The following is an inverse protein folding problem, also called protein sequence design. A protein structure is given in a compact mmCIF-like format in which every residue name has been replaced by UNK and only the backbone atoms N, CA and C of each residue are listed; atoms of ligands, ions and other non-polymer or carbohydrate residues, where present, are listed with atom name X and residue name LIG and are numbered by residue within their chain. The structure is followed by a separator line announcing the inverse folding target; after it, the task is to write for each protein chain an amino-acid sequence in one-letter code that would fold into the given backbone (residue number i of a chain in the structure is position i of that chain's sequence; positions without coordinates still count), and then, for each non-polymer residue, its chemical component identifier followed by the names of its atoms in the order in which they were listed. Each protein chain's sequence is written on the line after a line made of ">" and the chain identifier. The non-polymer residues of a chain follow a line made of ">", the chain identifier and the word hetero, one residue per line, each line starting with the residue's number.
data_IF_700670051142
#
_entry.id   IF_700670051142
#
_cell.length_a   1.000
_cell.length_b   1.000
_cell.length_c   1.000
_cell.angle_alpha   90.00
_cell.angle_beta   90.00
_cell.angle_gamma   90.00
#
_symmetry.space_group_name_H-M   'P 1'
#
loop_
_entity.id
_entity.type
_entity.pdbx_description
1 polymer ?
#
# COMPACT_ATOMS: atom_id res chain seq x y z
N UNK A 1 36.10 12.82 7.13
CA UNK A 1 36.08 11.77 7.21
C UNK A 1 36.18 10.89 5.76
N UNK A 2 36.83 10.15 4.63
CA UNK A 2 36.49 9.65 3.54
C UNK A 2 35.72 8.36 4.45
N UNK A 3 34.37 7.91 4.13
CA UNK A 3 33.74 6.94 3.81
C UNK A 3 34.19 5.72 3.15
N UNK A 4 34.98 5.03 3.89
CA UNK A 4 35.33 3.74 3.52
C UNK A 4 34.18 2.81 2.75
N UNK A 5 33.74 3.07 1.88
CA UNK A 5 32.75 2.42 1.20
C UNK A 5 33.46 0.77 0.99
N UNK A 6 32.56 0.08 1.98
CA UNK A 6 33.07 -1.26 2.22
C UNK A 6 32.30 -1.99 1.26
N UNK A 7 33.22 -2.17 -0.03
CA UNK A 7 32.97 -2.61 -1.33
C UNK A 7 32.42 -3.86 -1.03
N UNK A 8 32.60 -5.60 0.07
CA UNK A 8 32.31 -6.05 0.27
C UNK A 8 30.68 -6.49 0.68
N UNK A 9 29.93 -5.30 1.64
CA UNK A 9 29.06 -4.58 2.01
C UNK A 9 28.03 -4.62 0.38
N UNK A 10 28.65 -3.66 -0.21
CA UNK A 10 27.96 -3.53 -1.65
C UNK A 10 27.89 -4.81 -2.57
N UNK A 11 28.62 -5.92 -2.75
CA UNK A 11 28.91 -6.61 -3.56
C UNK A 11 27.73 -7.43 -2.93
N UNK A 12 27.91 -8.37 -1.36
CA UNK A 12 26.72 -8.15 -1.10
C UNK A 12 25.37 -7.88 -1.01
N UNK A 13 25.12 -6.65 -1.01
CA UNK A 13 23.91 -5.90 -1.10
C UNK A 13 23.40 -6.29 -2.49
N UNK A 14 24.35 -6.33 -3.53
CA UNK A 14 24.01 -6.12 -4.96
C UNK A 14 23.64 -7.56 -5.67
N UNK A 15 24.25 -8.68 -4.77
CA UNK A 15 24.39 -10.28 -4.72
C UNK A 15 22.87 -10.86 -4.31
N UNK A 16 22.24 -10.39 -3.13
CA UNK A 16 20.87 -10.33 -2.69
C UNK A 16 19.86 -9.92 -3.53
N UNK A 17 20.45 -8.53 -3.96
CA UNK A 17 19.75 -8.09 -5.03
C UNK A 17 19.37 -8.50 -5.87
N UNK A 18 20.04 -9.18 -7.03
CA UNK A 18 20.35 -9.96 -8.21
C UNK A 18 19.27 -11.30 -7.51
N UNK A 19 19.56 -12.10 -6.82
CA UNK A 19 18.63 -13.68 -6.37
C UNK A 19 17.62 -13.40 -6.08
N UNK A 20 16.79 -12.23 -5.38
CA UNK A 20 15.60 -11.70 -5.42
C UNK A 20 14.93 -11.47 -6.41
N UNK A 21 15.51 -10.31 -7.42
CA UNK A 21 14.69 -10.22 -8.48
C UNK A 21 14.90 -11.27 -9.90
N UNK A 22 16.09 -12.17 -9.39
CA UNK A 22 16.60 -13.49 -10.62
C UNK A 22 14.61 -14.03 -11.42
N UNK A 23 14.36 -14.57 -10.45
CA UNK A 23 13.00 -15.04 -10.89
C UNK A 23 11.97 -14.36 -11.78
N UNK A 24 11.82 -13.20 -11.20
CA UNK A 24 11.10 -11.81 -11.90
C UNK A 24 11.22 -11.52 -12.87
N UNK A 25 12.94 -11.57 -13.38
CA UNK A 25 13.72 -11.26 -14.47
C UNK A 25 13.21 -12.69 -15.98
N UNK A 26 13.40 -13.84 -15.13
CA UNK A 26 13.22 -15.00 -15.64
C UNK A 26 11.74 -15.56 -16.47
N UNK A 27 10.74 -14.83 -15.04
CA UNK A 27 9.13 -14.74 -15.75
C UNK A 27 9.09 -13.65 -16.98
N UNK A 28 9.91 -12.51 -17.02
CA UNK A 28 9.92 -11.35 -17.77
C UNK A 28 10.65 -12.02 -19.26
N UNK A 29 11.21 -12.93 -19.48
CA UNK A 29 12.08 -13.39 -20.52
C UNK A 29 11.09 -14.18 -21.21
N UNK A 30 11.27 -15.33 -20.09
CA UNK A 30 9.88 -16.35 -20.36
C UNK A 30 8.47 -16.12 -21.14
N UNK A 31 8.04 -14.44 -21.07
CA UNK A 31 6.76 -13.87 -21.10
C UNK A 31 7.02 -13.85 -23.24
N UNK A 32 7.88 -13.72 -23.26
CA UNK A 32 8.61 -13.52 -24.57
C UNK A 32 8.73 -14.95 -25.38
N UNK A 33 8.64 -16.12 -24.94
CA UNK A 33 9.22 -17.16 -25.63
C UNK A 33 7.97 -17.52 -26.23
N UNK A 34 8.44 -18.18 -27.48
CA UNK A 34 7.34 -19.02 -28.45
C UNK A 34 7.51 -20.67 -28.27
N UNK A 35 7.40 -20.94 -26.81
CA UNK A 35 7.21 -22.43 -26.35
C UNK A 35 5.79 -22.31 -25.17
N UNK A 36 5.05 -23.53 -25.28
CA UNK A 36 3.97 -23.24 -24.38
C UNK A 36 5.17 -24.25 -23.37
N UNK A 37 5.80 -24.47 -23.47
CA UNK A 37 6.63 -25.35 -22.19
C UNK A 37 7.45 -24.04 -21.54
N UNK A 38 7.33 -23.38 -20.37
CA UNK A 38 8.56 -22.66 -19.69
C UNK A 38 9.95 -23.16 -19.57
N UNK A 39 9.98 -24.45 -20.05
CA UNK A 39 11.63 -24.84 -19.58
C UNK A 39 12.35 -25.01 -20.91
N UNK A 40 11.74 -24.48 -22.36
CA UNK A 40 12.28 -24.59 -23.40
C UNK A 40 12.20 -23.36 -24.16
N UNK A 41 13.79 -22.54 -24.70
CA UNK A 41 13.32 -21.61 -25.11
C UNK A 41 13.23 -21.56 -26.61
N UNK A 42 12.25 -21.51 -27.49
CA UNK A 42 12.03 -21.36 -28.69
C UNK A 42 11.95 -20.29 -29.53
N UNK A 43 12.17 -19.72 -29.14
CA UNK A 43 12.12 -18.11 -29.91
C UNK A 43 11.20 -17.37 -29.25
N UNK A 44 11.69 -15.77 -30.07
CA UNK A 44 10.77 -14.40 -29.44
C UNK A 44 9.81 -14.24 -30.19
N UNK A 45 8.59 -13.92 -29.20
CA UNK A 45 7.30 -13.65 -29.58
C UNK A 45 6.44 -13.08 -29.08
N UNK A 46 5.83 -11.99 -28.88
CA UNK A 46 4.79 -10.90 -29.03
C UNK A 46 3.40 -11.16 -28.26
N UNK A 47 2.98 -12.85 -28.77
CA UNK A 47 1.78 -13.61 -29.67
C UNK A 47 0.66 -13.59 -28.14
N UNK A 48 1.67 -13.77 -27.35
CA UNK A 48 0.88 -13.88 -25.92
C UNK A 48 -0.29 -12.86 -25.30
N UNK A 49 0.85 -11.70 -25.43
CA UNK A 49 -0.35 -10.40 -25.23
C UNK A 49 -0.89 -10.01 -25.67
N UNK A 50 -1.66 -9.95 -27.20
CA UNK A 50 -2.96 -10.10 -27.41
C UNK A 50 -4.04 -11.18 -26.98
N UNK A 51 -3.32 -12.48 -26.83
CA UNK A 51 -3.89 -13.65 -26.45
C UNK A 51 -4.63 -13.37 -25.22
N UNK A 52 -4.06 -12.35 -23.96
CA UNK A 52 -4.15 -11.99 -22.96
C UNK A 52 -5.93 -11.36 -23.30
N UNK A 53 -6.41 -10.09 -23.77
CA UNK A 53 -7.35 -9.78 -24.41
C UNK A 53 -8.33 -10.81 -24.97
N UNK A 54 -7.96 -11.94 -25.19
CA UNK A 54 -9.22 -12.55 -25.57
C UNK A 54 -9.20 -13.60 -24.68
N UNK A 55 -8.54 -13.59 -23.36
CA UNK A 55 -8.92 -14.85 -21.91
C UNK A 55 -9.77 -13.76 -21.78
N UNK A 56 -10.99 -14.11 -21.97
CA UNK A 56 -12.45 -13.67 -20.85
C UNK A 56 -12.53 -14.29 -19.70
N UNK A 57 -11.75 -15.61 -19.36
CA UNK A 57 -11.97 -15.54 -17.67
C UNK A 57 -10.85 -14.85 -16.95
N UNK A 58 -9.68 -14.80 -17.43
CA UNK A 58 -8.83 -13.72 -17.06
C UNK A 58 -9.14 -12.40 -16.97
N UNK A 59 -9.69 -11.82 -18.16
CA UNK A 59 -10.21 -10.58 -17.44
C UNK A 59 -11.17 -10.50 -17.07
N UNK A 60 -11.99 -11.67 -16.70
CA UNK A 60 -13.18 -11.16 -15.56
C UNK A 60 -12.54 -11.47 -14.44
N UNK A 61 -11.41 -12.50 -14.11
CA UNK A 61 -10.49 -12.49 -13.00
C UNK A 61 -9.98 -11.34 -12.52
N UNK A 62 -9.39 -10.16 -13.23
CA UNK A 62 -8.61 -9.17 -13.42
C UNK A 62 -9.65 -7.76 -13.15
N UNK A 63 -11.20 -7.98 -13.43
CA UNK A 63 -12.20 -7.30 -13.53
C UNK A 63 -12.63 -7.80 -11.83
N UNK A 64 -12.77 -9.03 -11.48
CA UNK A 64 -12.94 -8.70 -9.62
C UNK A 64 -12.03 -8.38 -9.04
N UNK A 65 -10.36 -8.47 -9.30
CA UNK A 65 -9.34 -7.59 -8.08
C UNK A 65 -9.94 -6.66 -8.24
N UNK A 66 -9.67 -5.67 -9.09
CA UNK A 66 -10.05 -4.60 -9.23
C UNK A 66 -11.21 -4.09 -8.29
N UNK A 67 -12.66 -4.65 -8.91
CA UNK A 67 -13.52 -4.02 -8.13
C UNK A 67 -13.34 -4.21 -6.33
N UNK A 68 -12.64 -6.04 -6.42
CA UNK A 68 -12.84 -6.27 -4.57
C UNK A 68 -11.95 -5.36 -4.03
N UNK A 69 -10.50 -4.91 -5.02
CA UNK A 69 -9.65 -3.84 -4.01
C UNK A 69 -10.04 -2.39 -4.47
N UNK A 70 -11.01 -1.54 -5.16
CA UNK A 70 -11.29 -0.36 -5.09
C UNK A 70 -12.59 -0.34 -4.39
N UNK A 71 -13.34 -1.17 -3.92
CA UNK A 71 -14.57 -1.55 -2.87
C UNK A 71 -13.54 -1.51 -1.42
N UNK A 72 -12.79 -2.06 -1.22
CA UNK A 72 -11.74 -2.35 -0.15
C UNK A 72 -11.37 -1.42 0.37
N UNK A 73 -10.60 -1.02 -0.69
CA UNK A 73 -9.29 0.54 0.01
C UNK A 73 -10.35 1.78 -0.25
N UNK A 74 -11.30 1.89 -0.70
CA UNK A 74 -12.32 3.19 -0.24
C UNK A 74 -12.80 3.19 1.04
N UNK A 75 -13.43 1.81 1.04
CA UNK A 75 -14.13 1.28 2.48
C UNK A 75 -13.13 1.55 4.36
N UNK A 76 -12.09 0.85 3.93
CA UNK A 76 -10.78 0.56 4.45
C UNK A 76 -10.25 2.05 4.68
N UNK A 77 -10.29 2.79 3.59
CA UNK A 77 -9.71 4.27 3.90
C UNK A 77 -10.17 5.12 4.68
N UNK A 78 -11.89 5.71 4.65
CA UNK A 78 -12.51 6.34 5.16
C UNK A 78 -12.78 5.39 6.90
N UNK A 79 -13.26 4.44 6.81
CA UNK A 79 -13.35 3.89 8.61
C UNK A 79 -11.87 3.88 9.39
N UNK A 80 -10.97 3.52 8.77
CA UNK A 80 -9.47 3.18 9.45
C UNK A 80 -8.97 4.81 9.54
N UNK A 81 -9.42 5.43 8.92
CA UNK A 81 -8.96 7.36 8.98
C UNK A 81 -9.36 7.39 10.28
N UNK A 82 -10.88 7.46 10.60
CA UNK A 82 -11.62 8.19 11.34
C UNK A 82 -11.42 7.18 12.67
N UNK A 83 -11.26 6.12 12.79
CA UNK A 83 -10.56 4.88 13.75
C UNK A 83 -9.14 5.64 14.11
N UNK A 84 -8.29 6.05 13.18
CA UNK A 84 -6.78 6.32 13.29
C UNK A 84 -7.04 7.16 14.19
N UNK A 85 -7.88 8.29 13.78
CA UNK A 85 -7.89 9.69 14.07
C UNK A 85 -8.10 9.74 15.46
N UNK A 86 -10.18 9.19 15.66
CA UNK A 86 -10.39 8.56 16.89
C UNK A 86 -9.47 8.13 17.93
N UNK A 87 -8.77 7.22 17.84
CA UNK A 87 -8.00 6.33 18.96
C UNK A 87 -6.58 7.54 19.17
N UNK A 88 -6.00 8.54 18.17
CA UNK A 88 -5.18 9.74 18.71
C UNK A 88 -5.58 10.73 19.55
N UNK A 89 -6.68 11.00 19.73
CA UNK A 89 -7.47 11.74 20.30
C UNK A 89 -8.11 11.45 21.68
N UNK A 90 -7.93 9.69 21.92
CA UNK A 90 -7.89 9.27 23.31
C UNK A 90 -7.25 9.91 24.72
N UNK A 91 -8.26 10.52 25.44
CA UNK A 91 -7.44 10.93 26.61
C UNK A 91 -6.82 10.07 27.72
N UNK A 92 -7.73 8.84 27.59
CA UNK A 92 -7.41 7.60 29.02
C UNK A 92 -6.26 6.68 28.12
N UNK A 93 -5.43 6.71 28.88
CA UNK A 93 -4.53 5.95 28.17
C UNK A 93 -4.76 4.18 28.20
N UNK A 94 -5.60 3.86 29.06
CA UNK A 94 -6.37 2.70 28.88
C UNK A 94 -7.13 2.37 27.85
N UNK A 95 -7.96 3.37 27.50
CA UNK A 95 -8.65 3.10 26.35
C UNK A 95 -7.78 2.95 24.94
N UNK A 96 -7.13 3.91 24.71
CA UNK A 96 -5.61 4.18 23.94
C UNK A 96 -5.06 3.01 23.92
N UNK A 97 -4.69 2.10 24.60
CA UNK A 97 -3.85 0.76 24.74
C UNK A 97 -4.77 -0.46 24.30
N UNK A 98 -5.82 -0.38 24.97
CA UNK A 98 -6.88 -1.29 24.51
C UNK A 98 -7.16 -1.14 22.79
N UNK A 99 -7.47 0.39 22.42
CA UNK A 99 -7.84 0.15 21.27
C UNK A 99 -6.38 -0.59 20.34
N UNK A 100 -5.56 0.12 20.75
CA UNK A 100 -4.40 -0.08 20.67
C UNK A 100 -3.40 -2.10 19.80
N UNK A 101 -4.23 -2.59 21.19
CA UNK A 101 -4.17 -3.66 20.94
C UNK A 101 -5.44 -4.55 20.10
N UNK A 102 -6.54 -4.27 20.15
CA UNK A 102 -7.37 -4.38 19.39
C UNK A 102 -7.10 -4.27 17.80
N UNK A 103 -6.56 -2.98 17.50
CA UNK A 103 -6.15 -3.11 15.87
C UNK A 103 -5.12 -3.45 15.44
N UNK A 104 -4.16 -4.31 16.43
CA UNK A 104 -3.18 -4.68 15.77
C UNK A 104 -3.63 -6.44 15.60
N UNK A 105 -4.62 -6.95 16.52
CA UNK A 105 -5.18 -8.17 16.56
C UNK A 105 -4.93 -9.09 15.39
N UNK A 106 -5.47 -7.71 13.48
CA UNK A 106 -5.88 -8.79 12.79
C UNK A 106 -4.51 -8.81 12.01
N UNK A 107 -3.33 -7.41 12.32
CA UNK A 107 -1.89 -7.76 11.72
C UNK A 107 -0.98 -8.42 12.22
N UNK A 108 -1.56 -9.45 13.43
CA UNK A 108 -0.87 -10.33 14.09
C UNK A 108 -1.33 -11.89 13.66
N UNK A 109 -2.51 -12.25 13.25
CA UNK A 109 -3.37 -13.51 13.12
C UNK A 109 -2.67 -13.55 11.76
N UNK A 110 -2.51 -14.78 11.44
CA UNK A 110 -2.15 -15.74 10.39
C UNK A 110 -3.54 -15.73 9.75
N UNK A 111 -2.91 -14.98 8.07
CA UNK A 111 -4.16 -15.01 7.50
C UNK A 111 -5.17 -16.29 7.06
N UNK A 112 -4.26 -16.98 6.99
CA UNK A 112 -5.27 -19.09 7.08
C UNK A 112 -6.25 -18.61 7.86
N UNK A 113 -6.10 -18.43 9.16
CA UNK A 113 -7.00 -18.62 10.49
C UNK A 113 -7.91 -17.29 10.08
N UNK A 114 -7.28 -16.33 9.68
CA UNK A 114 -8.44 -14.64 9.14
C UNK A 114 -9.34 -15.13 8.62
N UNK A 115 -9.00 -15.91 7.33
CA UNK A 115 -9.80 -16.78 6.07
C UNK A 115 -10.80 -17.54 6.53
N UNK A 116 -10.45 -18.55 7.52
CA UNK A 116 -11.23 -19.90 7.53
C UNK A 116 -12.47 -19.12 8.25
N UNK A 117 -12.01 -17.91 9.43
CA UNK A 117 -12.85 -17.53 10.49
C UNK A 117 -13.76 -16.63 9.78
N UNK A 118 -13.25 -15.79 8.77
CA UNK A 118 -14.54 -15.13 8.00
C UNK A 118 -15.16 -16.07 7.06
N UNK A 119 -14.85 -17.05 6.46
CA UNK A 119 -15.71 -18.01 5.74
C UNK A 119 -17.00 -18.43 6.74
N UNK A 120 -16.17 -18.95 8.19
CA UNK A 120 -17.63 -19.68 9.08
C UNK A 120 -18.49 -18.23 9.42
N UNK A 121 -18.14 -17.77 9.76
CA UNK A 121 -18.37 -16.43 10.09
C UNK A 121 -20.10 -16.09 8.96
N UNK A 122 -19.52 -15.96 7.96
CA UNK A 122 -20.53 -15.60 6.68
C UNK A 122 -21.24 -16.97 6.69
N UNK A 123 -20.99 -18.07 6.78
CA UNK A 123 -21.23 -19.35 6.09
C UNK A 123 -22.69 -19.69 7.56
N UNK A 124 -22.47 -19.14 8.64
CA UNK A 124 -23.13 -19.70 9.90
C UNK A 124 -24.14 -18.20 10.06
N UNK A 125 -24.01 -17.01 10.23
CA UNK A 125 -24.81 -15.53 9.90
C UNK A 125 -25.56 -15.81 9.10
N UNK A 126 -24.93 -15.77 7.57
CA UNK A 126 -25.53 -14.94 6.58
C UNK A 126 -25.96 -16.65 5.19
N UNK A 127 -25.76 -17.80 5.93
CA UNK A 127 -26.06 -18.80 5.40
C UNK A 127 -24.93 -18.38 3.39
N UNK A 128 -23.93 -17.70 3.65
CA UNK A 128 -23.48 -17.34 2.31
C UNK A 128 -22.21 -18.09 1.83
N UNK A 129 -22.31 -18.55 0.25
CA UNK A 129 -21.37 -19.60 0.06
C UNK A 129 -20.60 -18.87 -0.85
N UNK A 130 -19.69 -17.86 -0.67
CA UNK A 130 -19.13 -17.13 -1.31
C UNK A 130 -19.15 -16.26 -2.38
N UNK A 131 -18.60 -15.37 -2.49
CA UNK A 131 -19.21 -13.90 -3.22
C UNK A 131 -17.99 -12.74 -3.44
N UNK A 132 -18.01 -12.09 -4.46
CA UNK A 132 -17.73 -10.68 -4.23
C UNK A 132 -17.78 -10.04 -3.61
N UNK A 133 -18.62 -9.47 -2.60
CA UNK A 133 -18.84 -8.95 -1.49
C UNK A 133 -18.18 -9.85 -0.26
N UNK A 134 -18.08 -10.73 0.12
CA UNK A 134 -17.84 -11.45 1.09
C UNK A 134 -16.04 -11.32 0.87
N UNK A 135 -15.33 -11.55 0.01
CA UNK A 135 -14.00 -11.02 -0.15
C UNK A 135 -14.08 -9.64 0.54
N UNK A 136 -14.71 -8.57 -0.71
CA UNK A 136 -14.21 -7.41 -0.55
C UNK A 136 -14.68 -6.92 1.21
N UNK A 137 -15.78 -7.24 2.34
CA UNK A 137 -15.93 -7.15 3.33
C UNK A 137 -14.55 -7.96 4.26
N UNK A 138 -14.18 -9.29 4.11
CA UNK A 138 -13.12 -10.01 4.39
C UNK A 138 -11.51 -8.89 4.48
N UNK A 139 -11.35 -8.51 3.19
CA UNK A 139 -10.80 -7.41 2.76
C UNK A 139 -10.25 -5.94 4.11
N UNK A 140 -11.09 -5.65 3.87
CA UNK A 140 -12.03 -4.68 4.35
C UNK A 140 -11.17 -5.02 5.79
N UNK A 141 -11.97 -6.36 6.53
CA UNK A 141 -11.78 -6.38 8.08
C UNK A 141 -10.27 -6.32 8.26
N UNK A 142 -9.40 -7.00 7.48
CA UNK A 142 -7.89 -7.34 7.73
C UNK A 142 -7.18 -5.85 7.10
N UNK A 143 -7.78 -5.05 6.01
CA UNK A 143 -6.77 -3.64 6.03
C UNK A 143 -7.02 -2.42 6.93
N UNK A 144 -8.39 -2.39 7.53
CA UNK A 144 -8.69 -1.23 8.49
C UNK A 144 -7.62 -1.16 9.30
N UNK A 145 -6.96 -2.22 9.79
CA UNK A 145 -5.65 -2.05 11.19
C UNK A 145 -4.69 -1.38 10.15
N UNK A 146 -4.07 -1.43 8.78
CA UNK A 146 -3.07 -0.71 8.77
C UNK A 146 -3.34 -0.02 8.09
N UNK A 147 -4.17 0.91 7.75
CA UNK A 147 -4.77 2.30 7.16
C UNK A 147 -4.81 3.09 9.28
N UNK A 148 -5.20 2.77 9.99
CA UNK A 148 -5.84 2.98 11.06
C UNK A 148 -4.47 3.25 11.74
N UNK A 149 -3.63 2.34 11.71
CA UNK A 149 -1.97 2.56 12.22
C UNK A 149 -1.29 3.57 11.61
N UNK A 150 -1.44 3.79 10.59
CA UNK A 150 -0.41 4.86 9.46
C UNK A 150 -0.97 6.12 9.71
N UNK A 151 -2.53 6.19 9.63
CA UNK A 151 -3.34 7.61 10.00
C UNK A 151 -3.02 8.46 11.56
N UNK A 152 -3.14 6.88 12.79
CA UNK A 152 -3.04 7.40 13.89
C UNK A 152 -1.19 7.92 14.72
N UNK A 153 -0.34 7.01 13.81
CA UNK A 153 0.74 7.70 13.97
C UNK A 153 1.19 9.46 13.28
N UNK A 154 0.46 9.24 11.84
CA UNK A 154 0.33 10.81 12.29
C UNK A 154 -0.12 11.96 12.31
N UNK A 155 -1.73 11.29 12.95
CA UNK A 155 -1.97 12.17 13.68
C UNK A 155 -1.89 12.40 15.04
N UNK A 156 -1.09 11.88 15.71
CA UNK A 156 -0.32 11.60 16.98
C UNK A 156 0.83 12.74 16.97
N UNK A 157 1.63 12.78 15.72
CA UNK A 157 2.62 13.62 15.32
C UNK A 157 2.03 15.05 15.18
N UNK A 158 1.20 16.06 15.27
CA UNK A 158 1.12 16.76 15.25
C UNK A 158 0.29 17.53 15.97
N UNK A 159 0.76 18.66 15.75
CA UNK A 159 0.23 19.87 17.03
C UNK A 159 -1.25 19.94 17.46
N UNK A 160 -1.84 19.81 18.22
CA UNK A 160 -3.10 19.88 18.69
C UNK A 160 -3.68 21.37 18.39
N UNK A 161 -2.78 22.38 19.13
CA UNK A 161 -2.82 23.08 19.42
C UNK A 161 -2.76 24.43 17.66
N UNK A 162 -2.90 23.94 16.37
CA UNK A 162 -3.42 23.94 15.18
C UNK A 162 -4.71 23.97 15.26
N UNK A 163 -5.41 23.23 15.33
CA UNK A 163 -6.90 23.04 15.44
C UNK A 163 -7.40 23.75 16.42
N UNK A 164 -7.09 24.33 17.84
CA UNK A 164 -7.45 24.58 18.48
C UNK A 164 -6.89 26.51 18.03
N UNK A 165 -6.17 27.16 17.35
CA UNK A 165 -5.63 28.14 16.50
C UNK A 165 -6.65 28.32 15.36
N UNK A 166 -7.49 27.19 14.86
CA UNK A 166 -8.53 27.65 14.04
C UNK A 166 -9.60 28.35 14.20
N UNK A 167 -9.78 27.39 15.48
CA UNK A 167 -11.19 27.54 16.04
C UNK A 167 -11.53 29.06 17.02
N UNK A 168 -10.28 29.53 17.71
CA UNK A 168 -10.16 30.93 18.21
C UNK A 168 -10.26 31.66 17.12
N UNK A 169 -9.85 31.75 15.80
CA UNK A 169 -10.48 32.09 14.73
C UNK A 169 -11.72 32.26 14.37
N UNK A 170 -12.60 31.52 14.36
CA UNK A 170 -13.97 31.29 14.22
C UNK A 170 -14.50 30.66 13.35
N UNK A 171 -13.84 28.86 13.25
CA UNK A 171 -13.58 28.19 12.76
C UNK A 171 -14.64 27.17 13.09
N UNK A 172 -15.37 26.69 12.61
CA UNK A 172 -16.40 25.49 13.32
C UNK A 172 -15.67 24.58 13.53
N UNK A 173 -15.93 23.30 14.03
CA UNK A 173 -15.35 21.93 14.33
C UNK A 173 -15.05 21.16 12.52
N UNK A 174 -15.64 21.07 11.95
CA UNK A 174 -16.03 20.70 10.81
C UNK A 174 -15.05 21.82 9.97
N UNK A 175 -15.00 23.07 9.83
CA UNK A 175 -14.09 23.67 8.91
C UNK A 175 -12.45 23.37 9.58
N UNK A 176 -12.06 23.11 11.05
CA UNK A 176 -10.94 22.85 11.77
C UNK A 176 -10.34 21.71 10.98
N UNK A 177 -11.52 20.65 11.03
CA UNK A 177 -11.36 19.36 10.54
C UNK A 177 -10.60 18.94 9.03
N UNK A 178 -11.71 19.86 8.41
CA UNK A 178 -11.50 20.39 6.51
C UNK A 178 -10.23 20.85 6.25
N UNK A 179 -9.99 22.20 6.68
CA UNK A 179 -8.83 22.88 6.43
C UNK A 179 -7.64 22.91 7.00
N UNK A 180 -7.87 22.25 8.21
CA UNK A 180 -6.47 21.90 8.80
C UNK A 180 -5.74 20.27 9.21
N UNK A 181 -6.91 19.87 9.68
CA UNK A 181 -6.51 18.71 10.37
C UNK A 181 -6.24 17.53 9.19
N UNK A 182 -7.54 17.13 7.87
CA UNK A 182 -7.83 16.79 7.01
C UNK A 182 -6.24 17.11 5.93
N UNK A 183 -5.97 18.39 5.83
CA UNK A 183 -5.24 17.94 4.83
C UNK A 183 -3.27 17.83 5.48
N UNK A 184 -3.15 17.67 6.43
CA UNK A 184 -1.76 17.43 7.37
C UNK A 184 -1.48 15.82 7.39
N UNK A 185 -3.03 15.25 7.33
CA UNK A 185 -2.77 13.60 7.65
C UNK A 185 -2.94 13.51 6.24
N UNK A 186 -3.42 13.74 4.50
CA UNK A 186 -3.71 13.08 3.72
C UNK A 186 -2.81 12.52 3.28
N UNK A 187 -1.10 13.02 3.29
CA UNK A 187 -0.54 12.08 2.91
C UNK A 187 -0.31 10.81 3.61
N UNK A 188 -0.73 10.76 5.10
CA UNK A 188 -0.83 9.44 5.99
C UNK A 188 -1.98 8.37 4.70
N UNK A 189 -3.00 9.33 5.08
CA UNK A 189 -3.93 8.71 4.48
C UNK A 189 -4.12 8.14 3.06
N UNK A 190 -3.28 8.86 2.02
CA UNK A 190 -2.78 8.14 0.93
C UNK A 190 -2.19 7.05 0.68
N UNK A 191 -0.86 7.18 1.49
CA UNK A 191 -0.40 6.27 2.12
C UNK A 191 -1.14 4.46 2.36
N UNK A 192 -1.96 4.85 2.99
CA UNK A 192 -2.98 3.78 3.83
C UNK A 192 -3.22 3.32 3.04
N UNK A 193 -4.13 4.15 1.95
CA UNK A 193 -4.95 3.43 0.70
C UNK A 193 -4.60 2.80 -0.09
N UNK A 194 -3.19 2.93 -0.39
CA UNK A 194 -1.86 2.33 -1.64
C UNK A 194 -1.55 1.03 -0.74
N UNK A 195 -1.47 0.51 0.41
CA UNK A 195 -1.10 -0.16 1.64
C UNK A 195 -2.36 -0.83 0.99
N UNK A 196 -3.44 -0.44 1.43
CA UNK A 196 -4.71 -1.14 1.76
C UNK A 196 -4.64 -1.67 0.06
N UNK A 197 -4.95 -1.09 -1.29
CA UNK A 197 -4.65 -1.68 -2.25
C UNK A 197 -3.92 -2.53 -2.66
N UNK A 198 -2.68 -2.49 -2.29
CA UNK A 198 -1.41 -3.74 -2.45
C UNK A 198 -1.80 -4.57 -1.57
N UNK A 199 -2.65 -4.89 -1.05
CA UNK A 199 -3.08 -6.01 0.39
C UNK A 199 -4.10 -6.75 -0.23
N UNK A 200 -4.85 -6.07 -0.59
CA UNK A 200 -6.07 -6.33 -1.59
C UNK A 200 -6.33 -7.01 -2.86
N UNK A 201 -4.84 -6.55 -3.64
CA UNK A 201 -4.99 -6.77 -5.25
C UNK A 201 -4.18 -7.99 -5.43
N UNK A 202 -3.58 -8.25 -4.32
CA UNK A 202 -2.29 -9.21 -3.92
C UNK A 202 -2.78 -10.54 -3.34
N UNK A 203 -4.22 -10.35 -2.43
CA UNK A 203 -4.26 -11.08 -1.18
C UNK A 203 -4.58 -12.64 -2.35
N UNK A 204 -4.11 -13.93 -1.95
CA UNK A 204 -4.61 -15.26 -1.80
C UNK A 204 -4.89 -15.99 -1.45
N UNK A 205 -5.04 -15.97 -0.02
CA UNK A 205 -5.38 -16.36 1.30
C UNK A 205 -6.16 -16.41 1.60
N UNK A 206 -6.85 -15.26 2.40
CA UNK A 206 -8.30 -14.60 2.68
C UNK A 206 -9.42 -15.00 1.19
N UNK A 207 -8.76 -14.72 0.00
CA UNK A 207 -10.14 -15.02 -1.26
C UNK A 207 -10.60 -16.16 -1.17
N UNK A 208 -9.22 -17.18 -0.95
CA UNK A 208 -9.48 -18.83 -1.20
C UNK A 208 -10.14 -19.15 -0.79
N UNK A 209 -10.38 -18.50 0.43
CA UNK A 209 -11.69 -18.93 1.68
C UNK A 209 -12.71 -18.32 1.04
N UNK A 210 -12.92 -17.33 0.74
CA UNK A 210 -13.45 -16.51 0.38
C UNK A 210 -14.67 -16.43 -0.52
N UNK A 211 -14.03 -16.92 -1.49
CA UNK A 211 -14.29 -16.79 -2.82
C UNK A 211 -15.45 -18.07 -3.45
N UNK A 212 -16.54 -17.42 -4.32
CA UNK A 212 -17.66 -18.15 -4.58
C UNK A 212 -17.64 -18.38 -6.01
N UNK A 213 -18.65 -19.41 -6.70
CA UNK A 213 -18.62 -19.37 -8.20
C UNK A 213 -18.74 -17.79 -8.74
N UNK A 214 -17.98 -17.63 -9.68
CA UNK A 214 -18.25 -16.13 -10.37
C UNK A 214 -17.12 -15.01 -9.60
N UNK A 215 -16.71 -15.29 -8.52
CA UNK A 215 -15.74 -14.51 -7.63
C UNK A 215 -14.14 -14.49 -7.81
N UNK A 216 -13.33 -15.53 -8.70
CA UNK A 216 -11.92 -15.74 -8.44
C UNK A 216 -11.36 -14.23 -9.05
N UNK A 217 -10.35 -13.79 -7.81
CA UNK A 217 -9.87 -12.71 -8.12
C UNK A 217 -8.73 -13.33 -9.25
N UNK A 218 -7.80 -12.16 -9.67
CA UNK A 218 -6.48 -12.56 -10.48
C UNK A 218 -5.82 -13.46 -9.43
N UNK A 219 -4.99 -13.61 -8.29
CA UNK A 219 -4.04 -14.03 -7.91
C UNK A 219 -4.43 -15.33 -7.66
N UNK A 220 -5.82 -15.50 -7.52
CA UNK A 220 -6.83 -17.19 -7.24
C UNK A 220 -6.56 -18.11 -8.73
N UNK A 221 -6.92 -16.98 -9.68
CA UNK A 221 -6.90 -17.48 -10.77
C UNK A 221 -5.59 -17.87 -11.93
N UNK A 222 -4.64 -17.08 -10.93
CA UNK A 222 -3.14 -17.57 -11.62
C UNK A 222 -2.70 -18.85 -10.77
N UNK A 223 -3.15 -18.60 -9.51
CA UNK A 223 -2.92 -20.03 -8.61
C UNK A 223 -3.12 -21.38 -8.84
N UNK A 224 -4.64 -21.58 -9.21
CA UNK A 224 -5.32 -22.57 -10.17
C UNK A 224 -4.76 -22.82 -11.44
N UNK A 225 -4.34 -22.00 -12.41
CA UNK A 225 -4.16 -22.60 -13.43
C UNK A 225 -1.94 -23.00 -12.94
N UNK A 226 -1.34 -22.44 -12.13
CA UNK A 226 0.01 -22.82 -12.03
C UNK A 226 0.23 -24.41 -11.78
N UNK A 227 -0.80 -24.82 -10.64
CA UNK A 227 -1.32 -26.24 -10.59
C UNK A 227 -1.07 -27.22 -11.71
N UNK A 228 -1.57 -26.58 -13.41
CA UNK A 228 -1.74 -27.52 -14.27
C UNK A 228 -0.31 -27.48 -14.98
N UNK A 229 0.52 -26.30 -14.72
CA UNK A 229 1.72 -26.07 -15.43
C UNK A 229 1.73 -24.13 -15.54
N UNK A 230 2.54 -23.64 -15.18
CA UNK A 230 2.73 -22.25 -15.92
C UNK A 230 2.93 -22.20 -17.38
N UNK A 231 1.71 -21.40 -17.81
CA UNK A 231 1.36 -21.28 -18.96
C UNK A 231 2.43 -19.82 -19.51
N UNK A 232 2.80 -19.43 -20.85
CA UNK A 232 3.27 -18.19 -21.06
C UNK A 232 2.35 -16.83 -21.00
N UNK A 233 1.07 -17.34 -21.24
CA UNK A 233 0.48 -16.04 -20.50
C UNK A 233 0.15 -15.83 -19.18
N UNK A 234 0.40 -16.55 -18.59
CA UNK A 234 0.67 -16.10 -16.91
C UNK A 234 2.15 -15.30 -16.34
N UNK A 235 3.25 -15.40 -17.50
CA UNK A 235 4.35 -15.18 -17.55
C UNK A 235 3.75 -13.40 -17.95
N UNK A 236 3.10 -13.31 -19.22
CA UNK A 236 2.80 -12.24 -19.61
C UNK A 236 2.24 -11.40 -19.28
N UNK A 237 0.78 -11.98 -18.02
CA UNK A 237 0.24 -10.97 -17.44
C UNK A 237 0.77 -10.72 -16.42
N UNK A 238 1.91 -11.03 -15.37
CA UNK A 238 2.72 -10.84 -14.84
C UNK A 238 3.84 -10.21 -14.93
N UNK A 239 4.50 -9.89 -16.25
CA UNK A 239 5.41 -9.21 -16.70
C UNK A 239 4.11 -7.92 -16.73
N UNK A 240 3.03 -7.49 -17.45
CA UNK A 240 2.77 -6.56 -17.39
C UNK A 240 2.28 -5.27 -15.97
N UNK A 241 1.69 -6.72 -14.75
CA UNK A 241 1.45 -6.11 -13.30
C UNK A 241 3.04 -5.85 -12.83
N UNK A 242 3.91 -6.16 -13.12
CA UNK A 242 5.65 -5.68 -12.52
C UNK A 242 5.91 -4.70 -13.27
N UNK A 243 5.79 -4.09 -14.52
CA UNK A 243 5.92 -3.36 -15.89
C UNK A 243 4.60 -2.09 -14.60
N UNK A 244 3.73 -2.38 -14.72
CA UNK A 244 2.80 -1.51 -14.10
C UNK A 244 3.69 -0.76 -13.05
N UNK A 245 3.40 -1.59 -11.94
CA UNK A 245 3.71 -1.60 -11.04
C UNK A 245 5.36 -0.59 -10.78
N UNK A 246 6.25 -0.63 -11.49
CA UNK A 246 7.02 -0.41 -11.74
C UNK A 246 7.12 0.91 -12.02
N UNK A 247 6.72 1.64 -13.27
CA UNK A 247 6.02 2.85 -13.79
C UNK A 247 5.31 3.69 -12.42
N UNK A 248 4.53 3.52 -12.08
CA UNK A 248 3.97 3.60 -10.99
C UNK A 248 4.96 4.20 -9.96
N UNK A 249 5.77 3.38 -9.48
CA UNK A 249 6.45 3.99 -8.40
C UNK A 249 7.74 4.44 -8.75
N UNK A 250 7.83 4.63 -10.30
CA UNK A 250 9.05 5.75 -11.17
C UNK A 250 8.62 7.12 -11.09
N UNK A 251 6.99 7.16 -11.20
CA UNK A 251 5.99 8.02 -11.64
C UNK A 251 5.99 8.98 -9.96
N UNK A 252 5.75 8.50 -9.27
CA UNK A 252 5.41 8.61 -7.60
C UNK A 252 6.98 8.95 -7.14
N UNK A 253 7.88 8.33 -7.43
CA UNK A 253 9.57 8.95 -6.80
C UNK A 253 10.04 10.57 -7.73
N UNK A 254 9.22 10.68 -8.91
CA UNK A 254 9.52 11.73 -9.70
C UNK A 254 8.78 12.88 -9.29
N UNK A 255 7.58 12.65 -8.78
CA UNK A 255 6.59 13.63 -8.65
C UNK A 255 7.02 14.04 -6.97
N UNK A 256 7.59 13.20 -6.19
CA UNK A 256 8.07 13.42 -4.80
C UNK A 256 9.26 14.22 -4.66
N UNK A 257 10.38 13.96 -5.95
CA UNK A 257 11.12 14.57 -6.04
C UNK A 257 10.96 15.96 -6.41
N UNK A 258 9.93 15.85 -7.17
CA UNK A 258 9.87 17.68 -8.14
C UNK A 258 9.01 18.32 -6.54
N UNK A 259 8.09 17.62 -5.77
CA UNK A 259 7.93 18.58 -4.49
C UNK A 259 8.46 19.28 -3.91
N UNK A 260 9.75 18.05 -3.62
CA UNK A 260 10.84 18.44 -2.16
C UNK A 260 11.76 19.62 -2.79
N UNK A 261 12.11 20.36 -4.67
CA UNK A 261 12.89 21.22 -4.93
C UNK A 261 12.19 22.27 -4.74
N UNK A 262 10.54 22.43 -4.49
CA UNK A 262 10.03 23.67 -4.36
C UNK A 262 9.92 24.26 -2.95
N UNK A 263 10.08 23.96 -2.03
CA UNK A 263 10.21 24.15 -0.86
C UNK A 263 12.03 24.49 -0.59
N UNK A 264 12.07 26.13 -0.49
CA UNK A 264 13.21 26.96 -0.40
C UNK A 264 13.75 26.44 1.28
N UNK A 265 14.92 25.92 1.55
CA UNK A 265 15.68 25.42 2.44
C UNK A 265 15.63 26.78 3.23
N UNK A 266 15.09 26.61 4.38
CA UNK A 266 14.75 28.07 5.53
C UNK A 266 15.97 28.34 6.39
N UNK A 267 17.01 27.62 5.64
CA UNK A 267 18.26 28.22 6.33
C UNK A 267 19.06 28.85 5.70
N UNK A 268 18.59 29.28 4.59
CA UNK A 268 19.30 30.70 3.95
C UNK A 268 19.24 32.07 5.05
N UNK A 269 18.01 31.71 5.95
CA UNK A 269 17.28 33.11 5.62
C UNK A 269 17.92 33.76 6.96
N UNK A 270 18.63 32.49 8.16
CA UNK A 270 19.27 32.74 9.31
C UNK A 270 20.60 33.00 9.17
N UNK A 271 21.57 32.86 7.93
CA UNK A 271 23.01 33.86 8.09
C UNK A 271 22.82 35.33 7.56
N UNK A 272 21.81 35.75 7.27
CA UNK A 272 22.03 37.25 6.91
C UNK A 272 21.35 37.68 7.75
N UNK A 273 21.16 38.03 9.17
CA UNK A 273 20.56 38.70 10.23
C UNK A 273 21.50 38.34 11.44
N UNK A 274 22.66 38.90 11.65
CA UNK A 274 23.76 39.15 12.62
C UNK A 274 24.14 40.87 12.50
N UNK A 275 23.71 41.01 12.82
CA UNK A 275 24.38 42.74 13.18
C UNK A 275 25.15 43.07 13.48
N UNK A 276 26.67 43.42 12.74
CA UNK A 276 27.60 43.47 13.30
C UNK A 276 27.93 44.09 14.74
N UNK A 277 28.17 43.60 15.79
CA UNK A 277 28.21 43.82 17.22
C UNK A 277 29.19 44.92 17.13
N UNK A 278 28.92 46.41 17.51
CA UNK A 278 29.69 47.69 17.38
C UNK A 278 30.65 47.56 18.53
N UNK A 279 31.63 47.55 18.61
CA UNK A 279 33.20 47.87 19.97
C UNK A 279 32.54 48.79 20.70
N UNK A 280 32.98 48.86 22.17
CA UNK A 280 32.85 50.40 22.85
C UNK A 280 34.14 50.98 22.82
N UNK A 281 34.56 51.86 22.33
CA UNK A 281 35.11 53.27 22.52
C UNK A 281 35.74 52.97 23.56
N UNK A 282 36.99 52.82 24.09
CA UNK A 282 38.02 52.91 25.52
C UNK A 282 37.98 54.73 25.22
N UNK A 283 37.54 55.22 26.64
CA UNK A 283 38.01 56.80 27.07
C UNK A 283 38.61 56.25 28.02
N UNK A 284 39.44 57.28 28.25
CA UNK A 284 40.94 57.63 28.99
C UNK A 284 40.60 57.35 30.69
#
# INVERSE_FOLDING_TARGET
>A
MRRERNLWLTLYGLAVYAFLFAPIVVLIIFSFNDSKRNFIWRGFTLKWYPELFGNDALLAALGVSLQVAFISVVVTTAIGTLLGLGIARLRSRRAATVSDTLILLPMVTPEVVMGISLLLFFALLFSANGSMLQIAIAHIAFSISYVAIIVRARAVSLDPRMEEAARDLGASARQAFLHVTLPLIAPAVAAGALISFALSFDDLIITSFNAGVGSSTLPLYIYSRIRFGVTPEINAISTIIVLVTAIAILVSLRVSARRNRREPSSDDSSAASIPAHQSPTSVP
#
